data_IF_014573139833
#
_entry.id   IF_014573139833
#
_cell.length_a   1.000
_cell.length_b   1.000
_cell.length_c   1.000
_cell.angle_alpha   90.00
_cell.angle_beta   90.00
_cell.angle_gamma   90.00
#
_symmetry.space_group_name_H-M   'P 1'
#
loop_
_entity.id
_entity.type
_entity.pdbx_description
1 polymer ?
#
# COMPACT_ATOMS: atom_id res chain seq x y z
N UNK A 1 19.41 -21.32 14.87
CA UNK A 1 19.30 -20.73 13.72
C UNK A 1 20.28 -20.84 12.67
N UNK A 2 19.48 -20.99 11.30
CA UNK A 2 20.09 -21.43 10.19
C UNK A 2 21.67 -20.35 9.44
N UNK A 3 22.33 -20.59 10.28
CA UNK A 3 23.57 -19.24 9.79
C UNK A 3 23.78 -18.91 8.24
N UNK A 4 23.54 -20.15 7.34
CA UNK A 4 23.32 -19.19 5.99
C UNK A 4 22.29 -18.66 5.24
N UNK A 5 21.41 -19.11 6.23
CA UNK A 5 19.76 -18.35 5.89
C UNK A 5 19.71 -16.71 6.49
N UNK A 6 20.45 -16.51 7.81
CA UNK A 6 20.22 -15.49 8.67
C UNK A 6 21.47 -14.19 7.89
N UNK A 7 22.59 -14.73 6.83
CA UNK A 7 23.52 -14.14 6.00
C UNK A 7 22.57 -13.86 4.36
N UNK A 8 22.13 -14.43 4.53
CA UNK A 8 21.11 -14.42 3.00
C UNK A 8 19.97 -12.88 3.64
N UNK A 9 19.30 -13.18 4.15
CA UNK A 9 17.85 -12.28 4.55
C UNK A 9 18.84 -10.65 5.11
N UNK A 10 20.48 -10.83 5.76
CA UNK A 10 21.13 -9.28 5.86
C UNK A 10 21.64 -8.97 4.20
N UNK A 11 21.91 -9.94 3.68
CA UNK A 11 22.70 -9.51 2.29
C UNK A 11 21.31 -9.02 1.09
N UNK A 12 20.16 -9.36 1.58
CA UNK A 12 19.03 -8.87 0.88
C UNK A 12 17.97 -7.86 1.42
N UNK A 13 18.57 -7.48 2.73
CA UNK A 13 17.75 -6.76 3.18
C UNK A 13 16.27 -6.62 3.43
N UNK A 14 16.08 -8.24 4.07
CA UNK A 14 15.02 -8.67 4.41
C UNK A 14 14.41 -7.73 5.58
N UNK A 15 13.18 -7.33 5.63
CA UNK A 15 12.07 -6.67 7.21
C UNK A 15 12.85 -8.17 8.19
N UNK A 16 12.28 -7.89 9.49
CA UNK A 16 12.63 -8.96 10.32
C UNK A 16 10.69 -9.67 10.16
N UNK A 17 9.57 -9.03 9.92
CA UNK A 17 8.42 -9.49 9.63
C UNK A 17 8.77 -10.58 8.58
N UNK A 18 9.46 -10.34 7.44
CA UNK A 18 9.69 -11.85 6.18
C UNK A 18 10.30 -12.65 6.54
N UNK A 19 11.66 -11.96 7.22
CA UNK A 19 12.61 -12.87 7.96
C UNK A 19 11.82 -14.55 8.88
N UNK A 20 10.88 -13.77 9.62
CA UNK A 20 10.01 -14.58 10.86
C UNK A 20 9.14 -15.44 9.53
N UNK A 21 8.40 -15.08 8.91
CA UNK A 21 7.44 -15.89 7.86
C UNK A 21 8.34 -16.86 7.27
N UNK A 22 9.47 -16.33 6.17
CA UNK A 22 10.11 -16.83 5.19
C UNK A 22 10.91 -18.15 6.22
N UNK A 23 11.52 -17.85 7.59
CA UNK A 23 11.82 -19.15 8.37
C UNK A 23 10.73 -19.70 8.75
N UNK A 24 9.84 -19.60 9.28
CA UNK A 24 8.58 -20.47 9.37
C UNK A 24 8.55 -21.64 7.74
N UNK A 25 8.30 -21.23 7.18
CA UNK A 25 8.13 -21.94 5.94
C UNK A 25 9.30 -22.83 5.59
N UNK A 26 10.27 -22.24 5.69
CA UNK A 26 11.85 -22.63 5.50
C UNK A 26 12.07 -23.96 6.20
N UNK A 27 11.78 -23.74 7.52
CA UNK A 27 11.85 -24.88 8.80
C UNK A 27 11.06 -26.15 8.56
N UNK A 28 9.81 -26.05 7.47
CA UNK A 28 8.72 -26.81 7.35
C UNK A 28 8.76 -27.95 5.74
N UNK A 29 10.04 -27.05 5.17
CA UNK A 29 10.93 -27.94 3.98
C UNK A 29 11.64 -29.34 4.83
N UNK A 30 11.62 -30.04 3.52
CA UNK A 30 12.20 -31.18 3.20
C UNK A 30 13.83 -30.50 3.05
N UNK A 31 14.80 -31.35 3.70
CA UNK A 31 16.12 -30.76 3.35
C UNK A 31 16.85 -30.82 1.85
N UNK A 32 16.12 -31.56 0.74
CA UNK A 32 16.28 -30.99 -0.40
C UNK A 32 15.66 -30.14 -1.12
N UNK A 33 14.21 -29.52 -0.84
CA UNK A 33 13.60 -28.28 -1.19
C UNK A 33 14.57 -26.77 -0.25
N UNK A 34 15.14 -27.33 0.89
CA UNK A 34 16.42 -26.43 1.85
C UNK A 34 17.30 -26.24 0.86
N UNK A 35 17.77 -27.03 0.38
CA UNK A 35 19.26 -26.43 -0.33
C UNK A 35 18.93 -26.40 -1.61
N UNK A 36 18.05 -26.44 -1.99
CA UNK A 36 17.13 -25.93 -3.46
C UNK A 36 16.77 -24.44 -3.50
N UNK A 37 16.37 -24.04 -2.17
CA UNK A 37 15.70 -22.74 -1.52
C UNK A 37 16.67 -22.52 -1.62
N UNK A 38 17.85 -22.19 -0.63
CA UNK A 38 18.97 -21.77 -0.22
C UNK A 38 19.79 -21.58 -1.81
N UNK A 39 19.84 -22.30 -2.54
CA UNK A 39 20.99 -22.27 -4.22
C UNK A 39 20.10 -21.12 -4.47
N UNK A 40 18.71 -21.06 -4.71
CA UNK A 40 17.94 -20.14 -5.59
C UNK A 40 17.57 -18.92 -4.88
N UNK A 41 17.88 -19.24 -3.90
CA UNK A 41 17.95 -17.56 -2.96
C UNK A 41 17.46 -16.21 -3.72
N UNK A 42 18.41 -15.81 -4.23
CA UNK A 42 18.87 -14.94 -5.28
C UNK A 42 17.67 -14.31 -5.79
N UNK A 43 16.58 -15.32 -6.61
CA UNK A 43 15.38 -15.16 -7.54
C UNK A 43 14.73 -15.07 -7.16
N UNK A 44 14.64 -15.62 -5.46
CA UNK A 44 12.89 -15.36 -4.44
C UNK A 44 13.51 -14.05 -3.80
N UNK A 45 14.64 -13.56 -3.76
CA UNK A 45 14.64 -12.27 -2.72
C UNK A 45 14.78 -11.04 -4.28
N UNK A 46 14.73 -11.55 -5.44
CA UNK A 46 14.49 -10.28 -6.56
C UNK A 46 13.23 -10.42 -6.52
N UNK A 47 12.13 -11.52 -6.36
CA UNK A 47 10.79 -11.48 -6.85
C UNK A 47 10.08 -10.33 -5.86
N UNK A 48 10.65 -10.64 -4.43
CA UNK A 48 9.63 -10.33 -3.53
C UNK A 48 10.09 -8.98 -3.23
N UNK A 49 11.29 -8.31 -3.73
CA UNK A 49 11.31 -7.28 -3.68
C UNK A 49 10.68 -6.65 -5.26
N UNK A 50 10.61 -6.98 -5.94
CA UNK A 50 9.80 -6.11 -6.90
C UNK A 50 8.25 -6.49 -6.81
N UNK A 51 7.57 -7.55 -6.19
CA UNK A 51 6.04 -7.59 -5.65
C UNK A 51 6.31 -6.79 -4.74
N UNK A 52 7.07 -6.42 -3.37
CA UNK A 52 6.71 -5.13 -2.73
C UNK A 52 6.59 -3.70 -3.49
N UNK A 53 7.82 -3.83 -4.56
CA UNK A 53 7.55 -2.40 -5.00
C UNK A 53 6.48 -2.20 -5.92
N UNK A 54 6.24 -3.30 -6.34
CA UNK A 54 4.42 -3.20 -7.40
C UNK A 54 3.39 -2.74 -6.48
N UNK A 55 3.34 -3.12 -5.30
CA UNK A 55 1.73 -3.11 -3.99
C UNK A 55 2.79 -1.70 -3.61
N UNK A 56 3.72 -0.95 -3.45
CA UNK A 56 3.61 0.17 -3.07
C UNK A 56 3.41 1.35 -3.75
N UNK A 57 3.53 0.75 -5.46
CA UNK A 57 2.98 1.86 -6.71
C UNK A 57 1.94 1.68 -6.55
N UNK A 58 1.15 0.46 -6.55
CA UNK A 58 -0.42 0.71 -6.40
C UNK A 58 -1.03 0.86 -5.23
N UNK A 59 -0.79 0.83 -4.13
CA UNK A 59 -1.23 1.44 -3.08
C UNK A 59 -0.90 3.06 -3.64
N UNK A 60 0.04 3.83 -3.85
CA UNK A 60 0.03 5.12 -4.10
C UNK A 60 -1.13 5.85 -4.96
N UNK A 61 -1.18 4.71 -6.12
CA UNK A 61 -2.30 5.02 -6.81
C UNK A 61 -3.74 5.23 -6.43
N UNK A 62 -3.82 4.17 -5.70
CA UNK A 62 -5.21 4.37 -4.62
C UNK A 62 -5.42 5.20 -3.64
N UNK A 63 -4.30 5.86 -3.37
CA UNK A 63 -4.14 6.81 -1.78
C UNK A 63 -4.57 8.31 -2.62
N UNK A 64 -3.98 8.33 -4.09
CA UNK A 64 -3.91 9.69 -5.04
C UNK A 64 -5.72 9.45 -5.53
N UNK A 65 -5.85 8.89 -5.83
CA UNK A 65 -6.90 8.34 -6.42
C UNK A 65 -8.36 8.59 -5.48
N UNK A 66 -7.83 8.41 -4.71
CA UNK A 66 -8.81 8.28 -3.04
C UNK A 66 -9.04 10.08 -2.28
N UNK A 67 -7.95 10.42 -2.44
CA UNK A 67 -7.44 11.86 -1.86
C UNK A 67 -8.22 12.57 -3.22
N UNK A 68 -7.97 12.61 -4.35
CA UNK A 68 -8.85 13.67 -5.29
C UNK A 68 -10.17 13.36 -5.24
N UNK A 69 -11.01 12.21 -5.16
CA UNK A 69 -12.29 11.84 -5.15
C UNK A 69 -13.19 12.91 -3.91
N UNK A 70 -11.98 12.23 -2.20
CA UNK A 70 -12.50 13.41 -1.71
C UNK A 70 -12.13 14.78 -1.34
N UNK A 71 -10.99 15.59 -2.25
CA UNK A 71 -11.63 17.24 -2.98
C UNK A 71 -12.38 17.38 -3.51
N UNK A 72 -12.98 16.39 -4.51
CA UNK A 72 -14.11 16.63 -5.05
C UNK A 72 -15.31 16.55 -4.31
N UNK A 73 -15.47 15.70 -3.49
CA UNK A 73 -16.81 15.89 -3.03
C UNK A 73 -16.28 16.66 -2.05
N UNK A 74 -15.04 17.20 -1.54
CA UNK A 74 -15.66 19.03 -0.64
C UNK A 74 -15.77 19.93 -1.60
N UNK A 75 -15.36 19.90 -2.19
CA UNK A 75 -15.70 21.04 -3.39
C UNK A 75 -16.94 21.26 -3.58
N UNK A 76 -17.89 19.85 -4.01
CA UNK A 76 -19.05 20.00 -4.42
C UNK A 76 -20.13 20.51 -3.40
N UNK A 77 -19.32 19.83 -1.85
CA UNK A 77 -20.28 20.28 -0.96
C UNK A 77 -20.09 21.56 -0.41
N UNK A 78 -19.48 22.76 -1.11
CA UNK A 78 -19.02 24.03 -0.87
C UNK A 78 -20.01 24.53 -1.76
N UNK A 79 -19.75 24.46 -2.92
CA UNK A 79 -20.63 24.61 -4.11
C UNK A 79 -21.95 25.02 -3.82
N UNK A 80 -22.82 23.34 -3.54
CA UNK A 80 -24.17 23.61 -3.08
C UNK A 80 -24.62 24.49 -2.05
N UNK A 81 -23.61 24.29 -1.13
CA UNK A 81 -23.69 25.49 0.34
C UNK A 81 -23.74 27.05 -0.20
N UNK A 82 -23.12 27.55 -1.10
CA UNK A 82 -22.80 28.13 -1.65
C UNK A 82 -24.29 29.11 -2.34
N UNK A 83 -24.41 27.85 -3.44
CA UNK A 83 -25.43 27.76 -4.04
C UNK A 83 -27.27 28.24 -3.53
N UNK A 84 -27.37 27.37 -2.43
CA UNK A 84 -28.18 27.42 -1.40
C UNK A 84 -28.40 28.75 -0.33
N UNK A 85 -27.52 29.30 -0.05
CA UNK A 85 -27.14 30.46 0.71
C UNK A 85 -27.37 31.76 -0.43
N UNK A 86 -27.38 31.65 -1.89
CA UNK A 86 -27.32 32.77 -2.59
C UNK A 86 -28.75 32.40 -2.57
N UNK A 87 -29.26 31.03 -2.54
CA UNK A 87 -31.06 31.57 -3.40
C UNK A 87 -32.21 31.87 -2.43
N UNK A 88 -31.41 31.30 -0.71
CA UNK A 88 -32.01 31.78 0.67
C UNK A 88 -31.52 33.30 0.45
N UNK A 89 -31.25 34.19 0.02
CA UNK A 89 -31.10 35.53 -0.23
C UNK A 89 -31.53 36.22 -1.23
N UNK A 90 -31.45 35.56 -2.16
CA UNK A 90 -32.52 36.32 -3.50
C UNK A 90 -33.91 36.16 -2.74
N UNK A 91 -34.26 35.32 -2.03
CA UNK A 91 -35.66 34.88 -2.04
C UNK A 91 -36.11 35.86 -0.56
N UNK A 92 -35.44 36.16 -0.09
CA UNK A 92 -35.59 36.87 1.01
C UNK A 92 -35.70 38.66 0.25
N UNK A 93 -34.60 38.96 -0.36
CA UNK A 93 -34.90 40.31 -1.33
C UNK A 93 -36.05 40.16 -2.46
N UNK A 94 -36.58 39.49 -2.63
CA UNK A 94 -37.82 39.25 -3.51
C UNK A 94 -38.76 39.58 -2.34
N UNK A 95 -38.87 39.37 -1.19
CA UNK A 95 -40.00 39.64 0.06
C UNK A 95 -40.38 41.22 0.50
N UNK A 96 -38.97 41.39 0.36
CA UNK A 96 -38.52 43.23 0.79
C UNK A 96 -39.13 44.08 -0.52
N UNK A 97 -39.24 43.63 -1.36
CA UNK A 97 -39.71 44.62 -3.02
C UNK A 97 -41.19 44.32 -2.51
#
# INVERSE_FOLDING_TARGET
MNTKLEKLFEKYDFSPKDRFEISQIFFLLTEEKKQNFLKNFEEFAFQVKKINSDIEIEKNILLDNAIEKIKQSILNERKNKLGSDIKTKMSSLKKEL
#
